data_IF_031173588491
#
_entry.id   IF_031173588491
#
_cell.length_a   1.000
_cell.length_b   1.000
_cell.length_c   1.000
_cell.angle_alpha   90.00
_cell.angle_beta   90.00
_cell.angle_gamma   90.00
#
_symmetry.space_group_name_H-M   'P 1'
#
loop_
_entity.id
_entity.type
_entity.pdbx_description
1 polymer ?
#
# COMPACT_ATOMS: atom_id res chain seq x y z
N UNK A 1 6.67 -19.64 0.80
CA UNK A 1 5.97 -18.96 -0.20
C UNK A 1 4.50 -19.76 -0.07
N UNK A 2 3.59 -18.81 0.01
CA UNK A 2 2.15 -19.08 0.08
C UNK A 2 1.40 -18.75 -1.38
N UNK A 3 1.70 -19.62 -2.63
CA UNK A 3 1.16 -19.67 -4.05
C UNK A 3 -0.32 -18.92 -4.15
N UNK A 4 -0.88 -19.62 -3.17
CA UNK A 4 -2.56 -19.22 -2.86
C UNK A 4 -2.52 -17.75 -2.52
N UNK A 5 -2.15 -17.18 -1.66
CA UNK A 5 -2.22 -16.07 -1.12
C UNK A 5 -1.69 -15.12 -2.21
N UNK A 6 -0.45 -15.04 -2.74
CA UNK A 6 0.02 -14.37 -3.63
C UNK A 6 -0.97 -14.40 -5.06
N UNK A 7 -1.21 -15.52 -5.78
CA UNK A 7 -2.81 -15.56 -6.04
C UNK A 7 -3.63 -14.59 -6.08
N UNK A 8 -4.41 -14.55 -4.88
CA UNK A 8 -5.37 -13.88 -4.41
C UNK A 8 -4.92 -12.30 -4.37
N UNK A 9 -3.84 -12.35 -3.57
CA UNK A 9 -3.48 -10.75 -3.45
C UNK A 9 -3.70 -10.26 -5.16
N UNK A 10 -3.10 -11.13 -6.12
CA UNK A 10 -2.47 -10.21 -7.38
C UNK A 10 -4.31 -10.25 -7.67
N UNK A 11 -5.16 -11.17 -7.70
CA UNK A 11 -6.60 -10.61 -8.03
C UNK A 11 -7.34 -9.83 -7.83
N UNK A 12 -7.02 -9.91 -6.30
CA UNK A 12 -7.54 -8.41 -5.13
C UNK A 12 -7.27 -7.29 -5.91
N UNK A 13 -5.87 -7.10 -6.08
CA UNK A 13 -5.43 -5.83 -7.25
C UNK A 13 -5.79 -5.14 -7.78
N UNK A 14 -5.94 -6.45 -8.93
CA UNK A 14 -6.39 -6.54 -10.37
C UNK A 14 -8.05 -5.96 -10.12
N UNK A 15 -8.93 -6.12 -9.46
CA UNK A 15 -10.14 -6.22 -8.74
C UNK A 15 -10.32 -4.76 -8.65
N UNK A 16 -9.61 -4.15 -7.51
CA UNK A 16 -9.47 -3.00 -6.91
C UNK A 16 -8.98 -1.75 -7.92
N UNK A 17 -8.28 -2.35 -8.97
CA UNK A 17 -7.65 -1.11 -9.57
C UNK A 17 -8.78 -0.83 -11.49
N UNK A 18 -9.25 -2.20 -11.44
CA UNK A 18 -10.23 -2.17 -12.16
C UNK A 18 -11.20 -1.22 -11.97
N UNK A 19 -11.65 -1.69 -10.33
CA UNK A 19 -12.93 -0.89 -9.79
C UNK A 19 -12.53 0.58 -9.94
N UNK A 20 -11.83 0.97 -9.81
CA UNK A 20 -11.39 2.52 -9.93
C UNK A 20 -11.04 2.92 -10.81
N UNK A 21 -10.62 2.44 -12.65
CA UNK A 21 -10.87 2.54 -13.30
C UNK A 21 -12.15 2.57 -13.85
N UNK A 22 -13.12 2.10 -13.53
CA UNK A 22 -14.50 2.02 -14.34
C UNK A 22 -15.31 2.70 -13.41
N UNK A 23 -15.00 3.68 -12.42
CA UNK A 23 -15.62 4.11 -11.52
C UNK A 23 -14.90 5.87 -11.79
N UNK A 24 -14.14 5.89 -12.53
CA UNK A 24 -13.24 6.92 -12.32
C UNK A 24 -12.85 7.21 -10.95
N UNK A 25 -12.59 6.46 -10.01
CA UNK A 25 -11.98 6.73 -8.81
C UNK A 25 -10.61 7.16 -8.62
N UNK A 26 -9.74 6.61 -9.64
CA UNK A 26 -8.41 6.39 -9.67
C UNK A 26 -7.87 8.08 -10.19
N UNK A 27 -8.90 8.93 -10.92
CA UNK A 27 -8.74 10.15 -11.22
C UNK A 27 -8.73 11.37 -9.36
N UNK A 28 -9.14 10.21 -8.67
CA UNK A 28 -9.56 11.43 -7.52
C UNK A 28 -8.37 11.17 -6.66
N UNK A 29 -7.63 12.42 -5.87
CA UNK A 29 -6.55 12.72 -5.32
C UNK A 29 -6.08 11.68 -3.68
N UNK A 30 -6.93 11.43 -3.36
CA UNK A 30 -7.58 10.93 -2.12
C UNK A 30 -7.26 9.33 -2.13
N UNK A 31 -8.09 8.71 -3.03
CA UNK A 31 -8.12 7.79 -2.85
C UNK A 31 -7.05 6.45 -2.57
N UNK A 32 -6.16 6.50 -3.08
CA UNK A 32 -4.77 5.69 -3.22
C UNK A 32 -3.66 6.17 -2.09
N UNK A 33 -4.09 7.13 -1.56
CA UNK A 33 -3.23 7.58 -0.53
C UNK A 33 -4.63 7.03 1.05
N UNK A 34 -5.28 7.01 0.71
CA UNK A 34 -6.36 6.52 1.91
C UNK A 34 -6.15 5.26 1.61
N UNK A 35 -6.01 4.34 0.54
CA UNK A 35 -5.89 3.39 0.49
C UNK A 35 -4.38 2.72 1.17
N UNK A 36 -3.73 3.10 1.13
CA UNK A 36 -2.18 3.32 1.88
C UNK A 36 -2.34 2.99 3.12
N UNK A 37 -3.03 4.43 3.33
CA UNK A 37 -3.01 4.06 5.09
C UNK A 37 -3.59 3.07 5.37
N UNK A 38 -4.67 2.28 5.08
CA UNK A 38 -5.63 1.17 5.58
C UNK A 38 -4.20 0.18 5.96
N UNK A 39 -3.26 -0.20 5.30
CA UNK A 39 -2.76 -1.29 5.57
C UNK A 39 -1.84 -1.64 6.69
N UNK A 40 -1.21 -0.53 7.30
CA UNK A 40 -0.69 -0.65 8.52
C UNK A 40 -2.02 -0.82 9.55
N UNK A 41 -3.11 -0.50 9.42
CA UNK A 41 -4.01 -0.62 10.62
C UNK A 41 -4.65 -2.33 10.52
N UNK A 42 -4.13 -2.93 9.55
CA UNK A 42 -4.35 -4.67 9.94
C UNK A 42 -3.39 -5.28 11.16
N UNK A 43 -2.33 -4.90 10.59
CA UNK A 43 -1.38 -5.27 11.74
C UNK A 43 -1.52 -4.32 12.88
N UNK A 44 -2.21 -3.23 13.10
CA UNK A 44 -2.89 -2.61 14.58
C UNK A 44 -3.83 -4.04 15.19
N UNK A 45 -4.83 -4.17 14.31
CA UNK A 45 -5.76 -5.30 14.22
C UNK A 45 -4.97 -6.80 14.79
N UNK A 46 -4.11 -7.43 14.13
CA UNK A 46 -3.65 -8.47 14.45
C UNK A 46 -2.94 -8.70 15.87
N UNK A 47 -2.48 -7.04 16.09
CA UNK A 47 -1.28 -7.20 17.39
C UNK A 47 -2.82 -7.45 18.38
N UNK A 48 -3.85 -6.37 18.71
CA UNK A 48 -4.72 -6.40 19.45
C UNK A 48 -5.44 -7.77 19.50
N UNK A 49 -5.93 -8.64 18.58
CA UNK A 49 -6.50 -9.93 18.45
C UNK A 49 -5.72 -10.85 18.88
N UNK A 50 -3.96 -10.82 18.90
CA UNK A 50 -3.18 -11.77 19.64
C UNK A 50 -3.05 -11.28 21.12
N UNK A 51 -3.15 -10.03 21.68
CA UNK A 51 -3.69 -9.44 22.77
C UNK A 51 -2.07 -8.83 23.00
N UNK A 52 -1.40 -8.33 22.38
CA UNK A 52 -0.13 -8.05 22.35
C UNK A 52 0.54 -6.85 22.24
N UNK A 53 0.14 -6.07 22.89
CA UNK A 53 -0.10 -4.34 23.36
C UNK A 53 1.81 -4.21 23.04
N UNK A 54 2.38 -5.04 23.46
CA UNK A 54 4.17 -4.72 22.83
C UNK A 54 4.25 -4.40 21.43
N UNK A 55 4.06 -5.72 20.69
CA UNK A 55 3.53 -5.75 19.12
C UNK A 55 2.89 -4.13 18.46
N UNK A 56 1.39 -3.88 19.60
CA UNK A 56 0.91 -3.04 19.27
C UNK A 56 1.40 -1.69 18.99
N UNK A 57 2.03 -1.43 20.18
CA UNK A 57 3.34 -0.03 19.58
C UNK A 57 4.12 -0.21 19.02
N UNK A 58 5.06 -1.04 18.86
CA UNK A 58 5.73 -1.01 17.15
C UNK A 58 5.00 -0.77 15.82
N UNK A 59 3.95 -1.80 16.19
CA UNK A 59 3.30 -1.48 14.60
C UNK A 59 2.53 -0.13 14.67
N UNK A 60 2.14 0.84 15.52
CA UNK A 60 2.13 2.28 15.27
C UNK A 60 2.88 2.91 15.26
N UNK A 61 3.94 2.88 15.71
CA UNK A 61 5.37 3.50 15.30
C UNK A 61 5.42 3.54 13.65
N UNK A 62 5.34 1.99 13.23
CA UNK A 62 6.34 1.96 11.79
C UNK A 62 4.47 2.32 11.10
N UNK A 63 3.26 2.25 11.61
CA UNK A 63 2.20 2.78 10.72
C UNK A 63 2.35 3.97 10.21
N UNK A 64 2.47 5.22 11.64
CA UNK A 64 2.48 6.12 11.38
C UNK A 64 3.23 6.77 10.16
N UNK A 65 4.96 5.97 10.11
CA UNK A 65 5.16 6.88 8.64
C UNK A 65 4.38 6.03 7.45
N UNK A 66 3.81 4.82 7.55
CA UNK A 66 3.00 4.98 6.24
C UNK A 66 1.64 5.77 5.97
N UNK A 67 1.31 6.20 7.21
CA UNK A 67 0.08 7.35 7.03
C UNK A 67 0.79 8.55 6.89
N UNK A 68 2.14 9.11 7.46
CA UNK A 68 2.62 9.93 6.88
C UNK A 68 3.11 10.33 5.26
N UNK A 69 3.79 9.17 4.93
CA UNK A 69 3.90 8.76 3.35
C UNK A 69 2.55 8.79 2.61
N UNK A 70 1.35 8.51 2.71
CA UNK A 70 -0.07 9.12 2.31
C UNK A 70 -0.16 10.15 2.24
N UNK A 71 0.11 10.97 3.22
CA UNK A 71 -0.84 12.52 3.81
C UNK A 71 0.17 13.20 2.91
N UNK A 72 2.02 13.15 3.19
CA UNK A 72 2.56 13.82 2.56
C UNK A 72 1.92 13.58 0.56
N UNK A 73 2.30 12.21 -0.10
CA UNK A 73 1.51 12.20 -1.46
C UNK A 73 0.17 12.55 -1.76
N UNK A 74 -0.30 12.84 -0.78
CA UNK A 74 -1.96 13.37 -1.04
C UNK A 74 -2.03 14.98 -1.02
N UNK A 75 -0.70 15.56 -0.27
CA UNK A 75 -0.46 17.18 -0.49
C UNK A 75 0.11 17.46 -1.32
N UNK A 76 0.92 16.52 -2.06
CA UNK A 76 1.92 16.73 -3.23
C UNK A 76 0.47 16.61 -4.89
N UNK A 77 0.57 17.46 -5.47
CA UNK A 77 -0.24 17.88 -6.89
C UNK A 77 0.22 17.41 -7.98
N UNK A 78 1.63 16.45 -8.06
CA UNK A 78 1.92 16.03 -9.42
C UNK A 78 2.48 14.72 -9.43
N UNK A 79 2.83 14.46 -10.36
CA UNK A 79 3.80 13.25 -10.71
C UNK A 79 5.24 12.99 -9.67
N UNK A 80 5.25 13.21 -9.04
CA UNK A 80 5.85 13.59 -7.71
C UNK A 80 4.69 12.49 -6.67
N UNK A 81 4.10 13.19 -6.76
CA UNK A 81 3.25 12.78 -5.66
C UNK A 81 2.86 10.77 -5.71
N UNK A 82 2.59 10.55 -6.96
CA UNK A 82 2.07 9.36 -7.68
C UNK A 82 3.38 8.93 -7.53
N UNK A 83 4.70 8.95 -7.49
CA UNK A 83 5.96 8.29 -7.44
C UNK A 83 6.17 7.97 -5.78
N UNK A 84 5.97 9.03 -5.19
CA UNK A 84 6.02 8.83 -3.90
C UNK A 84 5.22 7.83 -3.29
N UNK A 85 3.64 7.89 -3.57
CA UNK A 85 2.51 6.98 -3.35
C UNK A 85 2.77 5.70 -3.66
N UNK A 86 3.72 5.31 -4.93
CA UNK A 86 4.20 4.15 -5.58
C UNK A 86 5.29 3.61 -4.51
N UNK A 87 6.49 4.30 -3.83
CA UNK A 87 7.44 3.81 -3.29
C UNK A 87 6.41 3.64 -1.96
N UNK A 88 5.58 4.24 -1.34
CA UNK A 88 4.98 3.90 0.14
C UNK A 88 4.66 2.57 0.15
N UNK A 89 3.82 2.30 -1.24
CA UNK A 89 2.95 1.14 -1.44
C UNK A 89 4.40 -0.62 -1.42
N UNK A 90 5.22 0.09 -2.35
CA UNK A 90 6.20 -0.58 -2.70
C UNK A 90 7.23 -1.00 -1.14
N UNK A 91 7.38 -0.08 -0.13
CA UNK A 91 7.87 0.03 0.99
C UNK A 91 7.06 -0.73 1.87
N UNK A 92 6.00 -1.04 1.86
CA UNK A 92 4.78 -1.59 2.87
C UNK A 92 4.91 -3.25 2.11
N UNK A 93 4.60 -3.30 0.86
CA UNK A 93 5.14 -4.54 0.53
C UNK A 93 6.83 -5.44 0.60
N UNK A 94 7.53 -4.53 1.12
CA UNK A 94 9.09 -4.84 1.80
C UNK A 94 8.64 -5.18 3.20
N UNK A 95 8.31 -3.91 3.99
CA UNK A 95 7.82 -4.01 5.26
C UNK A 95 7.28 -5.70 5.79
N UNK A 96 6.09 -6.12 4.58
CA UNK A 96 5.41 -7.29 4.99
C UNK A 96 6.61 -8.56 4.81
N UNK A 97 7.60 -8.57 3.92
CA UNK A 97 7.91 -9.51 3.70
C UNK A 97 9.30 -9.59 5.15
N UNK A 98 9.89 -8.26 4.96
CA UNK A 98 10.76 -8.32 6.34
C UNK A 98 10.15 -7.78 7.52
N UNK A 99 9.02 -8.05 7.83
CA UNK A 99 8.14 -7.69 9.54
C UNK A 99 8.95 -8.48 10.47
N UNK A 100 8.77 -9.91 10.31
CA UNK A 100 9.07 -10.61 11.29
C UNK A 100 10.66 -10.49 11.68
N UNK A 101 11.63 -9.52 11.11
CA UNK A 101 13.31 -9.41 11.27
C UNK A 101 13.18 -8.26 12.28
N UNK A 102 12.29 -7.31 12.34
CA UNK A 102 12.10 -6.12 13.37
C UNK A 102 11.56 -6.45 14.48
N UNK A 103 10.52 -7.09 14.95
CA UNK A 103 9.93 -7.74 15.85
C UNK A 103 8.41 -8.80 15.36
N UNK A 104 8.33 -9.82 16.23
CA UNK A 104 7.17 -10.50 16.23
C UNK A 104 5.83 -10.01 16.25
N UNK A 105 5.10 -9.89 15.76
CA UNK A 105 3.33 -10.06 15.75
C UNK A 105 2.55 -11.47 15.74
N UNK A 106 2.02 -12.14 16.61
CA UNK A 106 1.40 -13.13 17.10
C UNK A 106 0.53 -13.02 15.89
N UNK A 107 -0.15 -12.21 15.40
CA UNK A 107 -1.33 -12.20 15.55
C UNK A 107 -1.34 -12.13 14.07
N UNK A 108 -0.56 -12.29 13.52
CA UNK A 108 -0.14 -11.61 11.65
C UNK A 108 -0.41 -13.43 11.13
N UNK A 109 -1.20 -13.03 10.22
CA UNK A 109 -1.20 -14.73 9.56
C UNK A 109 -0.40 -15.14 8.45
N UNK A 110 0.00 -16.03 8.55
CA UNK A 110 1.45 -16.65 8.24
C UNK A 110 1.71 -16.42 6.41
N UNK A 111 0.41 -16.29 5.86
CA UNK A 111 0.30 -16.01 4.48
C UNK A 111 -0.38 -14.60 3.87
N UNK A 112 0.51 -13.47 5.19
CA UNK A 112 -0.24 -12.24 5.26
C UNK A 112 0.58 -11.35 4.17
N UNK A 113 1.89 -12.29 3.95
CA UNK A 113 3.13 -11.28 3.33
C UNK A 113 2.95 -11.61 2.36
N UNK A 114 2.41 -12.56 2.04
CA UNK A 114 2.30 -13.13 0.18
C UNK A 114 1.36 -12.21 -0.46
N UNK A 115 -0.05 -12.30 0.56
CA UNK A 115 -1.04 -11.85 -0.16
C UNK A 115 -0.94 -10.08 -0.06
N UNK A 116 -0.38 -9.75 1.02
CA UNK A 116 -0.84 -7.82 1.13
C UNK A 116 0.63 -7.30 0.25
N UNK A 117 1.90 -7.89 0.50
CA UNK A 117 2.95 -7.94 -0.15
C UNK A 117 2.60 -7.82 -1.77
N UNK A 118 1.80 -8.74 -2.36
CA UNK A 118 1.17 -8.53 -3.86
C UNK A 118 0.45 -7.41 -4.24
N UNK A 119 -0.64 -6.89 -3.36
CA UNK A 119 -1.28 -6.11 -3.49
C UNK A 119 -0.35 -5.20 -3.60
N UNK A 120 0.52 -4.78 -2.59
CA UNK A 120 1.33 -3.41 -2.84
C UNK A 120 2.10 -3.09 -3.97
N UNK A 121 2.66 -4.48 -4.26
CA UNK A 121 3.94 -4.37 -5.16
C UNK A 121 2.94 -3.93 -6.79
N UNK A 122 1.57 -4.75 -6.60
CA UNK A 122 0.94 -4.36 -7.84
C UNK A 122 0.22 -2.98 -7.90
N UNK A 123 -0.06 -2.83 -7.07
CA UNK A 123 -0.82 -1.23 -6.62
C UNK A 123 0.39 -0.38 -7.25
N UNK A 124 1.33 -0.27 -6.68
CA UNK A 124 3.16 0.51 -6.18
C UNK A 124 3.08 0.43 -8.03
N UNK A 125 3.58 -0.50 -8.90
CA UNK A 125 3.77 -0.53 -10.28
C UNK A 125 2.67 -0.01 -11.29
N UNK A 126 1.36 -0.11 -10.78
CA UNK A 126 0.11 0.18 -11.37
C UNK A 126 0.67 2.26 -11.60
N UNK A 127 0.74 2.74 -10.10
CA UNK A 127 0.93 3.99 -9.94
C UNK A 127 2.01 4.13 -10.58
N UNK A 128 3.29 3.66 -10.27
CA UNK A 128 4.11 4.73 -11.76
C UNK A 128 3.29 4.70 -12.84
N UNK A 129 3.14 3.33 -13.61
CA UNK A 129 2.61 3.47 -15.07
C UNK A 129 1.60 4.51 -15.25
N UNK A 130 0.91 4.80 -14.41
CA UNK A 130 -0.53 6.12 -14.83
C UNK A 130 0.25 7.12 -14.42
N UNK A 131 1.01 7.49 -13.70
CA UNK A 131 2.09 8.83 -13.53
C UNK A 131 2.40 8.86 -14.47
N UNK A 132 3.25 8.26 -15.49
CA UNK A 132 3.96 8.18 -16.98
C UNK A 132 3.07 9.02 -17.63
N UNK A 133 1.92 8.44 -17.64
CA UNK A 133 0.87 8.02 -18.65
C UNK A 133 0.27 9.40 -18.55
N UNK A 134 0.24 9.90 -17.41
CA UNK A 134 -0.15 11.75 -16.83
C UNK A 134 0.17 12.51 -17.39
N UNK A 135 1.81 12.20 -17.49
CA UNK A 135 2.70 12.80 -17.77
C UNK A 135 2.90 13.51 -19.63
N UNK A 136 2.68 12.40 -20.08
CA UNK A 136 2.71 12.16 -21.42
C UNK A 136 1.56 12.82 -21.85
N UNK A 137 0.44 12.94 -21.32
CA UNK A 137 -1.01 13.45 -21.64
C UNK A 137 -0.58 15.19 -21.63
N UNK A 138 0.11 15.86 -20.96
CA UNK A 138 0.19 17.07 -20.21
C UNK A 138 0.35 18.10 -21.86
N UNK A 139 0.04 18.97 -22.50
CA UNK A 139 -0.02 20.16 -23.59
C UNK A 139 1.32 20.18 -22.88
N UNK A 140 2.06 20.32 -24.26
CA UNK A 140 3.58 20.57 -24.51
C UNK A 140 3.60 21.83 -24.93
N UNK A 141 4.01 22.91 -23.96
CA UNK A 141 3.81 24.16 -24.16
C UNK A 141 4.54 24.72 -24.92
N UNK A 142 5.09 24.48 -26.53
CA UNK A 142 5.57 25.21 -27.22
C UNK A 142 5.68 26.89 -27.36
#
# INVERSE_FOLDING_TARGET
MNYYALLAGIAIAVFVVARFKKTKLEKRKWVYPVLLATFPIYYWIFAVYASDYSALMSEVGIGLAFFFLAYIAYRLNSVTGLILLATGYILHGGYDVIHNSFFINPGTPVWWPEFCGAVDVFIGVYLLYFGVSVKGRAPKIA
#
